data_IF_422193988180
#
_entry.id   IF_422193988180
#
_cell.length_a   1.000
_cell.length_b   1.000
_cell.length_c   1.000
_cell.angle_alpha   90.00
_cell.angle_beta   90.00
_cell.angle_gamma   90.00
#
_symmetry.space_group_name_H-M   'P 1'
#
loop_
_entity.id
_entity.type
_entity.pdbx_description
1 polymer ?
#
# COMPACT_ATOMS: atom_id res chain seq x y z
N UNK A 1 -7.54 22.09 -19.48
CA UNK A 1 -6.45 22.99 -19.02
C UNK A 1 -6.24 22.36 -17.44
N UNK A 2 -7.69 21.38 -16.64
CA UNK A 2 -7.55 20.64 -15.52
C UNK A 2 -6.44 19.56 -15.74
N UNK A 3 -5.78 18.64 -16.78
CA UNK A 3 -4.73 18.03 -16.69
C UNK A 3 -3.96 18.53 -16.25
N UNK A 4 -2.90 19.54 -17.27
CA UNK A 4 -2.20 20.47 -16.95
C UNK A 4 -1.50 20.78 -15.44
N UNK A 5 -2.91 21.58 -15.02
CA UNK A 5 -2.91 21.43 -13.89
C UNK A 5 -2.55 20.63 -12.89
N UNK A 6 -3.27 19.31 -12.97
CA UNK A 6 -2.94 18.19 -12.50
C UNK A 6 -1.54 17.41 -12.10
N UNK A 7 -1.29 17.79 -13.46
CA UNK A 7 -0.12 17.36 -13.52
C UNK A 7 1.30 18.27 -13.37
N UNK A 8 1.31 19.04 -13.05
CA UNK A 8 2.34 20.33 -13.07
C UNK A 8 2.16 20.05 -10.97
N UNK A 9 0.72 20.13 -10.42
CA UNK A 9 1.22 19.06 -8.92
C UNK A 9 1.74 18.01 -8.55
N UNK A 10 1.22 17.06 -9.56
CA UNK A 10 2.16 15.87 -9.55
C UNK A 10 3.86 16.04 -9.99
N UNK A 11 4.58 16.98 -10.73
CA UNK A 11 5.70 17.27 -10.58
C UNK A 11 6.22 17.46 -9.18
N UNK A 12 5.41 18.46 -9.02
CA UNK A 12 6.10 19.02 -7.79
C UNK A 12 6.02 18.42 -6.92
N UNK A 13 4.77 17.89 -6.12
CA UNK A 13 4.68 17.01 -5.39
C UNK A 13 5.76 15.86 -5.16
N UNK A 14 5.56 15.38 -6.57
CA UNK A 14 7.37 13.95 -6.67
C UNK A 14 8.07 15.00 -6.28
N UNK A 15 8.54 16.28 -6.86
CA UNK A 15 10.06 16.75 -6.24
C UNK A 15 10.27 17.21 -4.92
N UNK A 16 8.78 17.66 -4.33
CA UNK A 16 8.88 17.86 -3.31
C UNK A 16 9.42 16.30 -2.24
N UNK A 17 8.69 15.34 -2.25
CA UNK A 17 8.80 14.13 -1.66
C UNK A 17 10.31 13.68 -2.09
N UNK A 18 10.99 13.93 -3.79
CA UNK A 18 12.38 13.45 -3.43
C UNK A 18 13.33 14.33 -2.71
N UNK A 19 12.72 15.73 -2.57
CA UNK A 19 13.94 16.82 -1.67
C UNK A 19 13.82 16.39 -0.24
N UNK A 20 12.89 16.18 0.12
CA UNK A 20 11.92 15.68 1.91
C UNK A 20 12.78 14.43 2.26
N UNK A 21 12.69 13.51 1.52
CA UNK A 21 12.93 11.91 1.53
C UNK A 21 14.66 12.16 1.25
N UNK A 22 15.63 12.91 0.58
CA UNK A 22 17.14 13.03 0.64
C UNK A 22 17.41 13.71 1.76
N UNK A 23 16.40 15.29 2.31
CA UNK A 23 17.06 15.34 3.56
C UNK A 23 16.74 14.60 4.75
N UNK A 24 15.62 13.64 4.85
CA UNK A 24 15.26 12.71 5.84
C UNK A 24 16.08 11.13 6.10
N UNK A 25 17.16 11.25 5.30
CA UNK A 25 18.25 10.12 5.62
C UNK A 25 19.40 10.25 6.00
N UNK A 26 19.45 11.28 7.61
CA UNK A 26 20.18 11.65 8.34
C UNK A 26 19.86 10.61 9.63
N UNK A 27 19.24 10.16 9.91
CA UNK A 27 18.80 8.93 11.13
C UNK A 27 18.55 7.87 10.52
N UNK A 28 18.05 7.30 9.24
CA UNK A 28 17.62 5.81 8.86
C UNK A 28 18.60 5.28 8.42
N UNK A 29 19.13 4.10 9.32
CA UNK A 29 20.44 3.16 8.97
C UNK A 29 19.90 2.13 9.10
N UNK A 30 19.85 1.39 7.59
CA UNK A 30 19.57 0.01 8.04
C UNK A 30 20.87 -0.54 7.59
N UNK A 31 21.11 -1.81 8.31
CA UNK A 31 22.27 -2.89 7.68
C UNK A 31 22.05 -3.64 6.71
N UNK A 32 23.64 -3.65 6.29
CA UNK A 32 23.98 -4.73 4.95
C UNK A 32 22.92 -5.87 4.77
N UNK A 33 22.22 -6.84 6.14
CA UNK A 33 21.14 -7.55 6.16
C UNK A 33 20.05 -7.08 5.93
N UNK A 34 19.47 -6.17 6.37
CA UNK A 34 18.21 -5.45 6.08
C UNK A 34 17.89 -4.82 4.91
N UNK A 35 18.73 -4.42 4.08
CA UNK A 35 19.00 -4.16 2.65
C UNK A 35 18.78 -5.25 1.61
N UNK A 36 19.35 -6.18 1.97
CA UNK A 36 19.55 -7.56 1.22
C UNK A 36 18.16 -8.12 0.85
N UNK A 37 17.78 -8.57 2.46
CA UNK A 37 16.13 -8.29 2.58
C UNK A 37 14.91 -7.29 1.65
N UNK A 38 15.06 -6.26 1.83
CA UNK A 38 14.16 -5.44 1.29
C UNK A 38 14.09 -5.67 -0.45
N UNK A 39 15.50 -5.22 -1.07
CA UNK A 39 15.69 -5.68 -2.38
C UNK A 39 14.79 -6.98 -2.61
N UNK A 40 15.03 -8.10 -1.59
CA UNK A 40 14.15 -9.01 -1.87
C UNK A 40 12.50 -8.81 -2.08
N UNK A 41 12.58 -8.42 -1.59
CA UNK A 41 10.87 -7.85 -1.05
C UNK A 41 10.47 -6.68 -1.99
N UNK A 42 11.18 -5.88 -2.32
CA UNK A 42 10.68 -4.81 -3.88
C UNK A 42 11.09 -5.82 -5.35
N UNK A 43 11.78 -6.74 -5.44
CA UNK A 43 11.88 -7.73 -6.27
C UNK A 43 10.64 -8.20 -6.94
N UNK A 44 10.36 -9.12 -5.16
CA UNK A 44 8.48 -9.75 -5.36
C UNK A 44 7.47 -8.53 -5.51
N UNK A 45 7.12 -7.30 -4.70
CA UNK A 45 6.58 -6.14 -4.95
C UNK A 45 6.01 -5.81 -6.64
N UNK A 46 7.48 -6.02 -7.50
CA UNK A 46 7.55 -5.24 -8.58
C UNK A 46 6.88 -6.16 -9.92
N UNK A 47 6.97 -7.92 -9.84
CA UNK A 47 6.47 -8.71 -10.67
C UNK A 47 5.50 -9.15 -9.91
N UNK A 48 4.50 -8.76 -8.95
CA UNK A 48 3.39 -8.48 -8.63
C UNK A 48 2.50 -7.81 -9.15
N UNK A 49 3.06 -6.31 -8.91
CA UNK A 49 2.67 -5.38 -10.09
C UNK A 49 2.47 -5.72 -11.46
N UNK A 50 3.78 -6.00 -12.23
CA UNK A 50 3.76 -6.21 -13.39
C UNK A 50 2.23 -7.39 -13.90
N UNK A 51 2.70 -8.60 -13.20
CA UNK A 51 1.56 -9.35 -13.93
C UNK A 51 0.37 -8.87 -13.68
N UNK A 52 -0.02 -7.91 -12.56
CA UNK A 52 -1.62 -7.23 -12.62
C UNK A 52 -1.71 -6.59 -13.31
N UNK A 53 -0.68 -6.05 -14.30
CA UNK A 53 -0.68 -4.69 -15.09
C UNK A 53 -1.08 -5.68 -16.33
N UNK A 54 0.05 -6.36 -16.31
CA UNK A 54 -0.44 -7.58 -18.11
C UNK A 54 -1.69 -7.82 -17.85
N UNK A 55 -2.42 -8.45 -16.72
CA UNK A 55 -3.35 -9.22 -16.49
C UNK A 55 -4.49 -8.14 -17.08
N UNK A 56 -4.39 -6.30 -16.60
CA UNK A 56 -5.23 -5.94 -16.81
C UNK A 56 -5.40 -5.44 -18.26
N UNK A 57 -3.89 -5.31 -19.00
CA UNK A 57 -3.85 -5.27 -19.97
C UNK A 57 -4.76 -6.57 -21.14
N UNK A 58 -4.36 -7.79 -20.65
CA UNK A 58 -5.27 -9.02 -21.53
C UNK A 58 -6.97 -9.03 -21.24
N UNK A 59 -7.17 -8.25 -19.96
CA UNK A 59 -8.71 -8.17 -19.70
C UNK A 59 -9.29 -6.83 -20.88
N UNK A 60 -8.53 -6.16 -20.42
CA UNK A 60 -9.07 -4.79 -21.50
C UNK A 60 -9.22 -5.15 -23.39
N UNK A 61 -7.99 -5.88 -23.64
CA UNK A 61 -7.68 -6.60 -25.01
C UNK A 61 -9.08 -7.75 -25.53
N UNK A 62 -8.94 -8.69 -24.76
CA UNK A 62 -9.87 -9.43 -24.44
C UNK A 62 -11.46 -9.05 -24.43
N UNK A 63 -11.90 -7.84 -23.94
CA UNK A 63 -12.78 -7.03 -24.14
C UNK A 63 -13.71 -8.18 -22.57
N UNK A 64 -12.84 -8.32 -21.43
CA UNK A 64 -13.87 -9.34 -19.97
C UNK A 64 -14.50 -8.20 -19.33
N UNK A 65 -15.65 -8.21 -19.15
CA UNK A 65 -16.47 -7.44 -18.57
C UNK A 65 -15.94 -7.65 -17.18
N UNK A 66 -15.85 -6.80 -15.92
CA UNK A 66 -15.00 -6.86 -15.11
C UNK A 66 -15.44 -5.86 -14.02
N UNK A 67 -15.89 -6.20 -12.91
CA UNK A 67 -16.97 -5.41 -11.60
C UNK A 67 -16.45 -4.61 -11.50
N UNK A 68 -15.26 -3.78 -11.68
CA UNK A 68 -14.31 -2.50 -11.28
C UNK A 68 -14.14 -2.16 -12.63
N UNK A 69 -13.58 -0.54 -12.78
CA UNK A 69 -13.05 0.26 -13.72
C UNK A 69 -11.43 0.04 -13.28
N UNK A 70 -10.77 0.63 -14.51
CA UNK A 70 -9.04 0.43 -14.55
C UNK A 70 -8.73 0.96 -13.45
N UNK A 71 -9.06 2.04 -12.72
CA UNK A 71 -8.15 2.83 -12.05
C UNK A 71 -8.09 2.03 -10.51
N UNK A 72 -9.35 1.35 -10.36
CA UNK A 72 -9.34 0.76 -9.01
C UNK A 72 -8.71 -0.26 -9.22
N UNK A 73 -8.35 -1.05 -10.48
CA UNK A 73 -7.70 -2.20 -10.41
C UNK A 73 -6.15 -2.22 -10.46
N UNK A 74 -5.96 -1.04 -11.11
CA UNK A 74 -4.44 -0.56 -11.47
C UNK A 74 -3.37 -0.42 -9.94
N UNK A 75 -4.85 0.64 -8.91
CA UNK A 75 -4.91 0.84 -7.62
C UNK A 75 -4.61 -0.53 -6.36
N UNK A 76 -5.39 -1.52 -7.08
CA UNK A 76 -5.30 -2.25 -6.29
C UNK A 76 -4.05 -3.01 -6.11
N UNK A 77 -3.66 -3.30 -7.32
CA UNK A 77 -2.58 -3.98 -7.77
C UNK A 77 -1.45 -3.21 -7.35
N UNK A 78 -0.98 -2.12 -6.78
CA UNK A 78 -0.26 -1.08 -6.67
C UNK A 78 -0.27 -0.93 -4.92
N UNK A 79 -1.39 -1.65 -4.03
CA UNK A 79 -1.41 -1.87 -2.69
C UNK A 79 -1.15 -3.04 -2.55
N UNK A 80 -1.28 -4.06 -3.32
CA UNK A 80 -1.18 -5.52 -2.80
C UNK A 80 0.36 -5.43 -3.20
N UNK A 81 1.24 -4.64 -4.54
CA UNK A 81 2.76 -5.12 -4.32
C UNK A 81 3.36 -4.26 -3.30
N UNK A 82 2.47 -3.12 -3.03
CA UNK A 82 3.50 -2.95 -1.56
C UNK A 82 3.31 -3.90 -0.39
N UNK A 83 2.09 -4.31 -0.36
CA UNK A 83 1.64 -4.88 0.87
C UNK A 83 2.74 -6.44 0.77
N UNK A 84 2.97 -7.31 -0.11
CA UNK A 84 4.16 -8.34 -0.46
C UNK A 84 5.46 -7.69 0.07
N UNK A 85 5.93 -6.36 -0.76
CA UNK A 85 7.34 -6.16 0.18
C UNK A 85 6.85 -5.66 1.82
N UNK A 86 6.21 -5.32 2.24
CA UNK A 86 5.53 -4.68 3.24
C UNK A 86 5.62 -6.43 4.49
N UNK A 87 4.89 -7.38 3.78
CA UNK A 87 5.06 -8.38 4.55
C UNK A 87 6.29 -9.30 5.12
N UNK A 88 6.78 -9.04 3.35
CA UNK A 88 8.43 -9.69 3.39
C UNK A 88 9.52 -8.97 4.12
N UNK A 89 9.14 -7.54 4.15
CA UNK A 89 10.35 -7.09 4.90
C UNK A 89 9.94 -7.18 6.80
N UNK A 90 8.68 -7.15 7.21
CA UNK A 90 7.86 -7.18 8.81
C UNK A 90 8.61 -8.83 9.22
N UNK A 91 7.82 -9.43 8.32
CA UNK A 91 8.86 -11.21 8.86
C UNK A 91 9.98 -10.96 8.98
N UNK A 92 10.55 -10.57 8.31
CA UNK A 92 12.12 -11.38 7.93
C UNK A 92 12.55 -9.60 9.16
N UNK A 93 12.56 -8.62 9.92
CA UNK A 93 12.51 -7.87 10.75
C UNK A 93 13.86 -6.41 9.75
N UNK A 94 12.93 -6.54 8.96
CA UNK A 94 13.49 -5.66 8.22
C UNK A 94 12.95 -4.41 7.24
N UNK A 95 11.74 -4.28 8.10
CA UNK A 95 10.35 -3.05 7.75
C UNK A 95 11.36 -1.65 8.59
N UNK A 96 11.74 -2.12 9.62
CA UNK A 96 12.11 -0.43 10.47
C UNK A 96 13.76 -0.69 10.36
N UNK A 97 14.01 0.84 10.35
CA UNK A 97 15.42 0.86 10.17
C UNK A 97 15.96 0.42 11.86
N UNK A 98 17.33 0.21 11.79
CA UNK A 98 17.94 -0.18 13.51
C UNK A 98 17.79 0.77 14.43
N UNK A 99 17.25 2.35 14.44
CA UNK A 99 17.05 2.57 14.97
C UNK A 99 15.56 3.43 15.36
N UNK A 100 14.63 3.05 14.92
CA UNK A 100 13.66 3.54 14.72
C UNK A 100 12.51 2.74 15.74
N UNK A 101 11.61 3.52 16.58
CA UNK A 101 10.50 3.13 17.08
C UNK A 101 9.09 3.06 16.30
N UNK A 102 8.63 1.85 16.23
CA UNK A 102 7.68 1.28 15.19
C UNK A 102 5.89 1.78 15.31
N UNK A 103 5.83 2.51 16.88
CA UNK A 103 5.17 2.66 17.44
C UNK A 103 4.18 4.10 16.72
N UNK A 104 5.28 4.85 16.30
CA UNK A 104 4.80 5.96 15.61
C UNK A 104 3.86 5.46 13.92
N UNK A 105 4.36 4.54 13.32
CA UNK A 105 4.05 4.16 12.16
C UNK A 105 2.92 3.38 12.60
N UNK A 106 2.56 2.17 13.57
CA UNK A 106 1.56 1.64 14.19
C UNK A 106 -0.07 2.65 14.15
N UNK A 107 0.22 4.16 14.62
CA UNK A 107 -0.59 4.78 15.09
C UNK A 107 -0.77 5.52 13.96
N UNK A 108 -0.22 5.99 12.91
CA UNK A 108 -0.13 6.33 11.27
C UNK A 108 -1.43 5.68 10.83
N UNK A 109 -0.53 4.14 10.73
CA UNK A 109 -1.86 3.03 9.78
C UNK A 109 -3.21 3.09 10.35
N UNK A 110 -3.01 3.32 12.28
CA UNK A 110 -4.34 3.49 12.57
C UNK A 110 -5.25 4.31 12.32
N UNK A 111 -5.25 5.44 12.12
CA UNK A 111 -5.23 6.76 11.28
C UNK A 111 -5.68 6.51 9.86
N UNK A 112 -5.03 6.30 9.21
CA UNK A 112 -5.28 5.68 7.93
C UNK A 112 -6.49 4.66 7.54
N UNK A 113 -6.28 3.78 8.51
CA UNK A 113 -7.67 2.44 8.44
C UNK A 113 -9.07 3.24 8.74
N UNK A 114 -9.11 4.19 9.97
CA UNK A 114 -10.20 4.56 10.20
C UNK A 114 -10.93 5.76 9.28
N UNK A 115 -9.82 6.36 8.58
CA UNK A 115 -10.48 7.89 7.95
C UNK A 115 -10.79 6.94 6.51
N UNK A 116 -10.00 5.52 6.15
CA UNK A 116 -10.52 5.20 4.76
C UNK A 116 -11.35 4.18 4.88
N UNK A 117 -12.07 3.95 6.34
CA UNK A 117 -13.67 2.87 6.36
C UNK A 117 -14.41 3.95 6.68
N UNK A 118 -14.50 5.29 7.48
CA UNK A 118 -15.14 6.09 7.51
C UNK A 118 -16.29 6.64 6.09
N UNK A 119 -14.65 7.15 4.97
CA UNK A 119 -15.05 7.34 3.52
C UNK A 119 -15.63 6.35 2.65
N UNK A 120 -14.87 4.67 3.25
CA UNK A 120 -15.74 4.06 2.50
C UNK A 120 -16.94 3.38 2.58
N UNK A 121 -17.40 3.50 4.28
CA UNK A 121 -18.23 3.30 4.87
C UNK A 121 -19.50 4.06 4.17
N UNK A 122 -19.23 5.55 3.86
CA UNK A 122 -20.38 6.50 3.91
C UNK A 122 -20.70 6.47 2.18
N UNK A 123 -19.50 5.68 1.03
CA UNK A 123 -20.05 5.93 -0.05
C UNK A 123 -20.57 4.13 -0.74
N UNK A 124 -20.52 3.28 0.74
CA UNK A 124 -20.92 2.52 0.60
C UNK A 124 -22.80 2.08 0.67
N UNK A 125 -22.63 2.98 1.82
CA UNK A 125 -24.67 3.93 2.73
C UNK A 125 -24.87 4.55 2.02
N UNK A 126 -24.46 5.08 1.21
CA UNK A 126 -25.12 6.60 0.04
C UNK A 126 -25.01 5.64 -1.14
N UNK A 127 -24.84 4.42 -1.30
CA UNK A 127 -25.18 3.25 -3.16
C UNK A 127 -24.37 4.23 -4.32
N UNK A 128 -22.89 5.61 -3.82
CA UNK A 128 -22.20 5.47 -4.90
C UNK A 128 -21.00 4.91 -4.95
N UNK A 129 -20.57 4.07 -4.46
CA UNK A 129 -19.62 2.97 -4.46
C UNK A 129 -19.79 2.72 -5.92
N UNK A 130 -20.63 2.09 -6.58
CA UNK A 130 -20.59 1.54 -7.89
C UNK A 130 -21.54 2.51 -8.70
N UNK A 131 -20.95 2.78 -10.01
CA UNK A 131 -21.73 2.92 -10.96
C UNK A 131 -21.78 2.09 -12.50
N UNK A 132 -23.08 1.87 -13.09
CA UNK A 132 -23.00 0.67 -13.95
C UNK A 132 -22.63 -0.46 -13.59
N UNK A 133 -23.03 -0.54 -12.04
CA UNK A 133 -22.50 -2.24 -11.58
C UNK A 133 -20.92 -2.19 -10.92
N UNK A 134 -19.96 -1.73 -11.81
CA UNK A 134 -18.95 -1.21 -11.50
C UNK A 134 -18.43 -0.42 -10.52
N UNK A 135 -17.52 -1.52 -9.43
CA UNK A 135 -17.03 -1.13 -8.37
C UNK A 135 -15.70 0.94 -8.94
N UNK A 136 -16.14 1.62 -9.04
CA UNK A 136 -15.43 2.93 -8.95
C UNK A 136 -14.22 3.44 -8.21
N UNK A 137 -13.10 4.13 -9.13
CA UNK A 137 -12.11 4.14 -7.94
C UNK A 137 -12.36 5.76 -7.10
N UNK A 138 -13.19 6.27 -7.47
CA UNK A 138 -13.39 7.71 -7.16
C UNK A 138 -14.29 7.88 -6.62
N UNK A 139 -15.05 7.12 -6.49
CA UNK A 139 -16.59 7.15 -5.70
C UNK A 139 -16.07 6.07 -4.42
N UNK A 140 -14.95 6.27 -3.77
CA UNK A 140 -14.69 5.39 -2.51
C UNK A 140 -14.26 3.78 -2.49
N UNK A 141 -13.91 3.97 -4.02
CA UNK A 141 -13.30 2.64 -4.23
C UNK A 141 -11.69 3.02 -3.60
N UNK A 142 -11.37 3.57 -3.65
CA UNK A 142 -9.70 4.00 -3.85
C UNK A 142 -9.54 3.78 -1.67
N UNK A 143 -10.42 4.36 -1.32
CA UNK A 143 -10.37 3.77 -0.04
C UNK A 143 -10.51 3.19 0.37
N UNK A 144 -11.30 2.25 -0.19
CA UNK A 144 -12.11 0.79 0.31
C UNK A 144 -10.21 -0.19 0.16
N UNK A 145 -9.67 0.06 -1.41
CA UNK A 145 -8.43 -0.68 -1.33
C UNK A 145 -7.18 0.16 -0.21
N UNK A 146 -7.39 0.96 0.13
CA UNK A 146 -6.76 1.30 1.09
C UNK A 146 -6.51 0.60 2.50
N UNK A 147 -8.02 0.74 2.76
CA UNK A 147 -8.22 0.21 4.20
C UNK A 147 -8.46 -1.30 4.29
N UNK A 148 -8.24 -1.74 2.78
CA UNK A 148 -7.98 -3.81 2.98
C UNK A 148 -6.50 -3.86 3.29
N UNK A 149 -5.63 -3.18 1.98
CA UNK A 149 -4.45 -3.21 2.45
C UNK A 149 -3.49 -2.87 3.95
N UNK A 150 -3.94 -1.50 4.33
CA UNK A 150 -3.67 -1.40 5.74
C UNK A 150 -3.73 -2.40 6.89
N UNK A 151 -5.39 -2.69 6.65
CA UNK A 151 -5.94 -3.79 7.67
C UNK A 151 -4.83 -5.21 7.46
N UNK A 152 -4.23 -5.93 6.37
CA UNK A 152 -3.53 -6.59 6.18
C UNK A 152 -1.92 -6.71 6.37
N UNK A 153 -1.60 -5.43 6.64
CA UNK A 153 -0.42 -4.74 7.32
C UNK A 153 -0.59 -4.62 8.53
N UNK A 154 -1.71 -4.23 9.13
CA UNK A 154 -1.99 -4.56 10.48
C UNK A 154 -1.69 -6.21 11.14
N UNK A 155 -2.70 -6.69 10.58
CA UNK A 155 -2.69 -7.97 10.73
C UNK A 155 -1.30 -8.56 11.18
N UNK A 156 -0.46 -8.38 9.64
CA UNK A 156 0.63 -8.78 10.05
C UNK A 156 1.70 -8.44 11.02
N UNK A 157 1.74 -7.51 11.53
CA UNK A 157 2.34 -6.74 12.70
C UNK A 157 2.13 -7.40 14.14
N UNK A 158 0.74 -7.43 13.86
CA UNK A 158 -0.02 -8.00 15.16
C UNK A 158 0.81 -9.91 15.03
N UNK A 159 0.50 -9.99 14.00
CA UNK A 159 1.26 -11.69 13.49
C UNK A 159 2.77 -11.55 14.62
N UNK A 160 3.41 -11.05 13.90
CA UNK A 160 4.96 -10.98 14.16
C UNK A 160 5.36 -10.72 15.51
N UNK A 161 4.53 -9.71 16.05
CA UNK A 161 4.46 -8.90 17.71
C UNK A 161 4.32 -10.74 18.51
N UNK A 162 2.97 -11.45 17.76
CA UNK A 162 2.54 -12.10 18.83
C UNK A 162 3.31 -13.47 19.19
N UNK A 163 4.28 -14.04 17.17
CA UNK A 163 5.39 -14.59 17.43
C UNK A 163 6.39 -14.65 18.01
N UNK A 164 7.31 -13.40 17.77
CA UNK A 164 8.10 -12.89 18.67
C UNK A 164 7.98 -13.01 20.63
N UNK A 165 7.00 -12.82 21.07
CA UNK A 165 6.32 -12.89 22.39
C UNK A 165 6.45 -14.29 22.67
N UNK A 166 5.87 -15.13 22.08
CA UNK A 166 5.51 -16.71 22.13
C UNK A 166 7.50 -17.17 22.32
N UNK A 167 8.12 -17.01 21.32
CA UNK A 167 9.65 -17.08 21.32
C UNK A 167 10.06 -16.87 22.62
N UNK A 168 9.98 -15.90 23.43
CA UNK A 168 10.40 -15.68 24.44
C UNK A 168 9.93 -16.34 25.72
N UNK A 169 8.83 -16.95 25.72
CA UNK A 169 7.94 -17.35 26.63
C UNK A 169 8.74 -19.03 27.01
N UNK A 170 9.10 -19.58 25.80
CA UNK A 170 9.86 -21.01 25.55
C UNK A 170 11.21 -21.26 25.93
N UNK A 171 12.28 -19.72 26.41
CA UNK A 171 13.28 -19.62 26.13
C UNK A 171 14.04 -19.58 27.80
#
# INVERSE_FOLDING_TARGET
MDGFILLLIFVIVFAAIMLLTTYSKRNCEYDERQLAIRAEGYKRGFFIMLVMTGMLCVINEARISVPFDNDFFLFAAMMLSVDVYAIHAIENGAFFSVNEKGLSYIVMVAIVIIANAISAAGHIIDGTIKSDGKLMFDNGGCNLILLVGFLLMLTVFIHKYIKERKGYEES
#
